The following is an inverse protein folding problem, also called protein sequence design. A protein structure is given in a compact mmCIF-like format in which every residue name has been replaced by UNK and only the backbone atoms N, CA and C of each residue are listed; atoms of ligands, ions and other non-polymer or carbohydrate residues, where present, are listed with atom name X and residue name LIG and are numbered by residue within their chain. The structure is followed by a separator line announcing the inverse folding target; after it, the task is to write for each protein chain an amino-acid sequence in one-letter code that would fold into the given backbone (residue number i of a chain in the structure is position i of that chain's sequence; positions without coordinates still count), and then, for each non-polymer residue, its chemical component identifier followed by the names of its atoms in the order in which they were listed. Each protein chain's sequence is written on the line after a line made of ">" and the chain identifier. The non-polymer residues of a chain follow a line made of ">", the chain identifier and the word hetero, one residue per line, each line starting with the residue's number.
data_IF_433974464701
#
_entry.id   IF_433974464701
#
_cell.length_a   1.000
_cell.length_b   1.000
_cell.length_c   1.000
_cell.angle_alpha   90.00
_cell.angle_beta   90.00
_cell.angle_gamma   90.00
#
_symmetry.space_group_name_H-M   'P 1'
#
loop_
_entity.id
_entity.type
_entity.pdbx_description
1 polymer ?
#
# COMPACT_ATOMS: atom_id res chain seq x y z
N UNK A 1 -18.50 -100.20 81.97
CA UNK A 1 -17.61 -99.23 81.14
C UNK A 1 -17.93 -98.01 81.77
N UNK A 2 -17.15 -96.64 81.17
CA UNK A 2 -17.21 -96.06 81.35
C UNK A 2 -16.51 -94.61 82.14
N UNK A 3 -15.94 -95.16 83.24
CA UNK A 3 -15.57 -94.18 84.30
C UNK A 3 -14.15 -93.17 83.68
N UNK A 4 -13.22 -93.91 82.93
CA UNK A 4 -11.96 -93.03 82.33
C UNK A 4 -12.69 -92.51 80.99
N UNK A 5 -13.87 -92.36 80.83
CA UNK A 5 -14.44 -91.45 79.72
C UNK A 5 -14.76 -89.89 80.55
N UNK A 6 -15.63 -90.52 81.49
CA UNK A 6 -16.05 -89.29 82.58
C UNK A 6 -14.99 -88.61 83.35
N UNK A 7 -13.91 -89.41 83.73
CA UNK A 7 -12.48 -88.66 84.38
C UNK A 7 -12.00 -88.11 83.45
N UNK A 8 -11.83 -88.10 82.20
CA UNK A 8 -11.29 -87.07 80.74
C UNK A 8 -12.09 -86.33 80.44
N UNK A 9 -13.98 -86.38 80.46
CA UNK A 9 -14.62 -85.12 80.54
C UNK A 9 -14.47 -84.14 81.55
N UNK A 10 -14.25 -84.57 82.73
CA UNK A 10 -14.30 -83.96 83.91
C UNK A 10 -13.13 -83.04 83.58
N UNK A 11 -11.81 -83.56 83.39
CA UNK A 11 -10.16 -83.45 82.95
C UNK A 11 -10.30 -81.71 82.01
N UNK A 12 -11.44 -81.83 81.20
CA UNK A 12 -11.63 -80.80 79.85
C UNK A 12 -12.52 -79.88 80.35
N UNK A 13 -13.38 -80.30 81.01
CA UNK A 13 -14.03 -78.89 81.77
C UNK A 13 -13.65 -78.64 82.61
N UNK A 14 -12.91 -79.07 83.67
CA UNK A 14 -11.89 -78.12 84.26
C UNK A 14 -10.69 -77.37 83.86
N UNK A 15 -10.45 -77.69 82.16
CA UNK A 15 -9.25 -76.57 81.68
C UNK A 15 -10.26 -76.28 80.81
N UNK A 16 -11.82 -76.48 80.24
CA UNK A 16 -12.46 -75.13 79.88
C UNK A 16 -13.01 -74.02 80.94
N UNK A 17 -13.14 -74.61 82.52
CA UNK A 17 -13.27 -73.46 83.32
C UNK A 17 -11.93 -73.25 83.45
N UNK A 18 -10.75 -73.27 83.90
CA UNK A 18 -9.70 -72.95 83.98
C UNK A 18 -8.71 -71.68 82.98
N UNK A 19 -9.32 -71.82 81.88
CA UNK A 19 -9.20 -71.02 80.71
C UNK A 19 -10.16 -69.66 80.55
N UNK A 20 -11.22 -69.99 80.96
CA UNK A 20 -12.66 -69.14 81.25
C UNK A 20 -12.18 -68.15 82.37
N UNK A 21 -11.77 -68.83 83.16
CA UNK A 21 -11.00 -68.48 84.90
C UNK A 21 -10.16 -67.22 84.57
N UNK A 22 -9.02 -67.79 83.91
CA UNK A 22 -7.94 -67.08 83.30
C UNK A 22 -8.14 -65.85 82.51
N UNK A 23 -9.03 -66.17 81.59
CA UNK A 23 -9.66 -65.23 80.75
C UNK A 23 -10.58 -63.84 81.04
N UNK A 24 -11.17 -64.30 82.41
CA UNK A 24 -11.87 -63.39 83.24
C UNK A 24 -10.76 -62.79 84.47
N UNK A 25 -10.04 -63.05 84.80
CA UNK A 25 -8.41 -62.65 85.62
C UNK A 25 -7.66 -61.79 84.51
N UNK A 26 -7.66 -61.84 83.13
CA UNK A 26 -7.01 -61.40 82.53
C UNK A 26 -8.06 -59.94 82.15
N UNK A 27 -9.23 -60.37 82.06
CA UNK A 27 -9.84 -59.41 81.22
C UNK A 27 -10.27 -58.19 82.57
N UNK A 28 -10.02 -58.64 84.11
CA UNK A 28 -10.23 -58.17 85.38
C UNK A 28 -8.58 -57.34 85.49
N UNK A 29 -7.73 -57.61 85.18
CA UNK A 29 -6.36 -57.16 85.00
C UNK A 29 -6.34 -56.01 84.56
N UNK A 30 -7.34 -55.84 82.63
CA UNK A 30 -7.18 -54.73 81.92
C UNK A 30 -8.10 -54.09 82.20
N UNK A 31 -9.16 -54.42 83.18
CA UNK A 31 -10.27 -53.49 83.32
C UNK A 31 -9.75 -53.41 85.09
N UNK A 32 -8.86 -53.21 85.32
CA UNK A 32 -8.46 -52.99 86.37
C UNK A 32 -8.56 -51.53 86.76
N UNK A 33 -8.41 -50.59 85.91
CA UNK A 33 -9.11 -49.21 85.64
C UNK A 33 -10.26 -49.24 85.64
N UNK A 34 -11.20 -48.53 86.39
CA UNK A 34 -12.82 -48.16 86.53
C UNK A 34 -13.29 -48.79 85.22
N UNK A 35 -14.10 -49.69 85.24
CA UNK A 35 -15.39 -50.24 84.02
C UNK A 35 -16.05 -48.91 83.72
N UNK A 36 -16.35 -48.09 83.84
CA UNK A 36 -17.46 -46.44 83.85
C UNK A 36 -16.10 -45.73 83.10
N UNK A 37 -15.23 -45.60 83.64
CA UNK A 37 -14.19 -44.44 82.96
C UNK A 37 -13.33 -45.05 81.58
N UNK A 38 -13.77 -46.68 81.25
CA UNK A 38 -13.36 -46.72 80.28
C UNK A 38 -14.53 -46.89 79.29
N UNK A 39 -15.33 -46.94 79.69
CA UNK A 39 -16.44 -47.40 78.15
C UNK A 39 -17.25 -45.86 78.25
N UNK A 40 -16.99 -44.97 79.37
CA UNK A 40 -16.93 -43.11 79.16
C UNK A 40 -16.05 -42.37 78.18
N UNK A 41 -14.78 -43.23 78.57
CA UNK A 41 -13.48 -42.21 77.34
C UNK A 41 -14.04 -43.26 76.09
N UNK A 42 -14.21 -43.73 75.93
CA UNK A 42 -15.10 -44.51 74.79
C UNK A 42 -16.34 -43.62 74.37
N UNK A 43 -17.15 -43.62 74.84
CA UNK A 43 -17.96 -42.50 74.43
C UNK A 43 -18.01 -41.39 74.22
N UNK A 44 -16.14 -40.57 74.61
CA UNK A 44 -16.19 -39.04 74.55
C UNK A 44 -15.52 -39.72 73.34
N UNK A 45 -14.41 -40.39 73.09
CA UNK A 45 -13.78 -40.68 71.04
C UNK A 45 -15.11 -40.62 70.41
N UNK A 46 -15.76 -41.28 70.98
CA UNK A 46 -17.49 -41.38 69.77
C UNK A 46 -17.80 -39.93 69.65
N UNK A 47 -17.42 -39.06 70.48
CA UNK A 47 -18.19 -37.67 70.38
C UNK A 47 -17.18 -37.01 69.28
N UNK A 48 -15.39 -36.62 70.03
CA UNK A 48 -14.70 -36.23 69.36
C UNK A 48 -14.76 -36.72 67.59
N UNK A 49 -14.82 -38.06 67.14
CA UNK A 49 -15.05 -38.61 66.24
C UNK A 49 -15.86 -38.16 64.65
N UNK A 50 -17.18 -38.12 65.92
CA UNK A 50 -18.60 -37.66 64.72
C UNK A 50 -18.26 -35.85 65.03
N UNK A 51 -17.47 -35.15 65.60
CA UNK A 51 -17.61 -33.92 65.29
C UNK A 51 -16.16 -33.82 64.49
N UNK A 52 -15.12 -34.04 64.34
CA UNK A 52 -14.20 -34.22 63.38
C UNK A 52 -15.09 -35.12 62.18
N UNK A 53 -15.69 -35.65 61.72
CA UNK A 53 -16.81 -35.91 61.13
C UNK A 53 -17.74 -34.58 60.45
N UNK A 54 -18.14 -34.03 61.36
CA UNK A 54 -19.09 -33.26 61.07
C UNK A 54 -18.36 -31.62 60.30
N UNK A 55 -16.94 -31.64 61.00
CA UNK A 55 -16.18 -30.50 60.57
C UNK A 55 -15.80 -31.02 58.57
N UNK A 56 -14.97 -32.00 58.46
CA UNK A 56 -14.78 -32.71 57.93
C UNK A 56 -15.48 -32.49 56.67
N UNK A 57 -16.93 -32.65 56.58
CA UNK A 57 -18.37 -32.83 55.80
C UNK A 57 -18.33 -31.53 55.56
N UNK A 58 -18.12 -30.27 56.81
CA UNK A 58 -18.41 -28.93 56.35
C UNK A 58 -17.75 -28.29 55.46
N UNK A 59 -16.32 -28.73 55.60
CA UNK A 59 -15.20 -28.13 54.89
C UNK A 59 -15.07 -28.77 53.52
N UNK A 60 -15.22 -29.91 53.29
CA UNK A 60 -15.72 -30.99 51.88
C UNK A 60 -16.80 -30.06 51.12
N UNK A 61 -17.97 -29.53 52.27
CA UNK A 61 -19.24 -28.68 51.01
C UNK A 61 -18.91 -27.63 50.58
N UNK A 62 -18.27 -26.50 51.10
CA UNK A 62 -17.64 -25.18 51.46
C UNK A 62 -16.58 -25.00 50.19
N UNK A 63 -15.72 -25.83 50.16
CA UNK A 63 -14.66 -26.34 48.84
C UNK A 63 -15.48 -26.94 47.47
N UNK A 64 -16.50 -28.02 47.94
CA UNK A 64 -17.27 -28.01 46.56
C UNK A 64 -17.95 -26.96 46.17
N UNK A 65 -18.84 -26.14 47.07
CA UNK A 65 -18.94 -24.70 46.74
C UNK A 65 -18.51 -23.73 46.14
N UNK A 66 -17.26 -23.11 46.80
CA UNK A 66 -16.02 -22.38 46.36
C UNK A 66 -15.67 -23.09 45.07
N UNK A 67 -14.97 -24.38 44.80
CA UNK A 67 -14.68 -24.99 43.75
C UNK A 67 -16.06 -24.53 42.35
N UNK A 68 -17.56 -24.84 42.45
CA UNK A 68 -18.76 -24.61 42.02
C UNK A 68 -18.57 -23.39 41.39
N UNK A 69 -18.65 -22.48 42.11
CA UNK A 69 -19.01 -20.68 42.07
C UNK A 69 -18.31 -20.23 41.11
N UNK A 70 -17.02 -20.51 41.50
CA UNK A 70 -15.10 -20.25 40.52
C UNK A 70 -15.58 -21.03 39.44
N UNK A 71 -16.38 -21.92 39.05
CA UNK A 71 -16.51 -23.22 37.86
C UNK A 71 -17.40 -22.26 36.97
N UNK A 72 -18.68 -21.86 37.80
CA UNK A 72 -19.78 -20.75 37.31
C UNK A 72 -19.12 -19.35 36.73
N UNK A 73 -18.24 -18.73 37.20
CA UNK A 73 -17.47 -18.02 36.88
C UNK A 73 -16.37 -17.81 35.53
N UNK A 74 -15.82 -19.30 35.77
CA UNK A 74 -14.75 -18.77 35.17
C UNK A 74 -15.42 -19.60 33.72
N UNK A 75 -16.02 -19.98 33.30
CA UNK A 75 -16.85 -21.09 32.25
C UNK A 75 -17.21 -19.84 30.84
N UNK A 76 -17.97 -18.64 31.61
CA UNK A 76 -18.29 -17.80 30.15
C UNK A 76 -17.58 -17.17 29.57
N UNK A 77 -16.56 -16.87 30.79
CA UNK A 77 -15.35 -16.14 30.64
C UNK A 77 -14.03 -16.90 29.32
N UNK A 78 -13.81 -18.29 29.59
CA UNK A 78 -13.21 -19.26 29.05
C UNK A 78 -13.97 -19.04 26.87
N UNK A 79 -15.18 -19.16 27.02
CA UNK A 79 -16.26 -19.06 26.04
C UNK A 79 -16.23 -18.11 25.23
N UNK A 80 -16.29 -16.56 26.28
CA UNK A 80 -15.98 -15.12 25.27
C UNK A 80 -14.70 -15.18 24.56
N UNK A 81 -13.65 -15.16 25.35
CA UNK A 81 -12.19 -15.72 25.04
C UNK A 81 -12.01 -16.54 23.85
N UNK A 82 -12.92 -17.87 23.48
CA UNK A 82 -13.09 -18.66 22.20
C UNK A 82 -13.55 -17.68 21.14
N UNK A 83 -14.93 -17.05 21.59
CA UNK A 83 -15.52 -16.49 20.59
C UNK A 83 -14.72 -15.35 20.13
N UNK A 84 -13.96 -14.46 20.99
CA UNK A 84 -13.13 -13.34 20.61
C UNK A 84 -12.03 -14.01 19.99
N UNK A 85 -11.15 -14.73 19.99
CA UNK A 85 -10.16 -15.72 19.33
C UNK A 85 -10.58 -16.49 17.79
N UNK A 86 -11.71 -16.83 17.15
CA UNK A 86 -12.06 -16.79 16.80
C UNK A 86 -12.42 -15.76 15.57
N UNK A 87 -12.97 -15.10 16.45
CA UNK A 87 -13.31 -13.06 15.45
C UNK A 87 -12.06 -12.47 14.81
N UNK A 88 -11.18 -12.70 16.20
CA UNK A 88 -9.79 -12.29 15.52
C UNK A 88 -9.07 -13.06 14.33
N UNK A 89 -8.68 -14.06 14.39
CA UNK A 89 -8.43 -15.10 13.53
C UNK A 89 -9.17 -14.74 12.38
N UNK A 90 -10.84 -15.01 11.70
CA UNK A 90 -11.20 -14.42 10.75
C UNK A 90 -10.85 -13.36 10.45
N UNK A 91 -10.66 -12.07 10.90
CA UNK A 91 -10.23 -11.13 10.68
C UNK A 91 -9.47 -10.67 9.89
N UNK A 92 -8.37 -11.44 10.81
CA UNK A 92 -6.50 -11.57 10.24
C UNK A 92 -6.79 -12.46 9.14
N UNK A 93 -7.18 -13.51 8.53
CA UNK A 93 -7.89 -13.60 6.76
C UNK A 93 -8.73 -13.32 6.26
N UNK A 94 -9.12 -11.97 6.64
CA UNK A 94 -9.65 -11.26 5.75
C UNK A 94 -8.99 -10.29 5.56
N UNK A 95 -8.10 -9.71 6.41
CA UNK A 95 -6.63 -8.32 6.31
C UNK A 95 -6.17 -9.09 5.33
N UNK A 96 -5.52 -10.48 5.65
CA UNK A 96 -4.48 -11.27 4.74
C UNK A 96 -5.07 -11.57 3.10
N UNK A 97 -6.11 -11.94 2.79
CA UNK A 97 -6.74 -12.05 1.43
C UNK A 97 -7.05 -10.70 0.74
N UNK A 98 -7.48 -9.14 1.88
CA UNK A 98 -7.67 -7.86 1.33
C UNK A 98 -5.81 -7.30 0.90
N UNK A 99 -4.90 -7.59 2.26
CA UNK A 99 -3.34 -7.54 1.32
C UNK A 99 -3.02 -7.97 -0.17
N UNK A 100 -3.62 -9.82 -0.30
CA UNK A 100 -2.83 -10.04 -1.32
C UNK A 100 -3.63 -9.29 -2.64
N UNK A 101 -4.89 -9.53 -2.25
CA UNK A 101 -5.67 -8.78 -3.55
C UNK A 101 -4.81 -6.81 -3.81
N UNK A 102 -4.38 -6.37 -2.68
CA UNK A 102 -3.91 -4.69 -3.02
C UNK A 102 -2.57 -5.66 -3.70
N UNK A 103 -2.00 -6.00 -3.53
CA UNK A 103 -0.45 -6.32 -4.22
C UNK A 103 -0.72 -6.55 -5.32
N UNK A 104 -1.35 -7.60 -5.75
CA UNK A 104 -1.58 -7.92 -7.25
C UNK A 104 -2.76 -7.22 -7.97
N UNK A 105 -3.20 -6.13 -7.32
CA UNK A 105 -4.20 -4.87 -8.22
C UNK A 105 -2.58 -3.91 -8.48
N UNK A 106 -2.09 -3.62 -7.39
CA UNK A 106 -0.50 -2.79 -7.57
C UNK A 106 0.36 -3.32 -9.11
N UNK A 107 0.13 -4.61 -9.20
CA UNK A 107 1.24 -5.52 -9.96
C UNK A 107 0.29 -5.06 -11.23
N UNK A 108 -0.86 -4.93 -11.48
CA UNK A 108 -1.56 -5.12 -12.81
C UNK A 108 -1.21 -4.00 -13.26
N UNK A 109 -1.47 -2.42 -12.37
CA UNK A 109 -1.44 -1.04 -12.46
C UNK A 109 0.23 -0.64 -12.67
N UNK A 110 1.36 -1.77 -12.48
CA UNK A 110 2.13 -1.26 -12.90
C UNK A 110 3.02 -1.91 -14.28
N UNK A 111 2.11 -2.71 -14.45
CA UNK A 111 2.68 -3.81 -15.94
C UNK A 111 1.53 -2.78 -16.92
N UNK A 112 0.69 -1.95 -16.42
CA UNK A 112 -0.60 -1.27 -17.51
C UNK A 112 0.82 0.18 -17.62
N UNK A 113 1.14 0.56 -16.22
CA UNK A 113 1.47 1.74 -16.42
C UNK A 113 2.98 1.50 -17.43
N UNK A 114 3.69 0.52 -17.20
CA UNK A 114 5.00 -0.11 -17.95
C UNK A 114 4.32 0.15 -19.57
N UNK A 115 3.33 -0.76 -19.67
CA UNK A 115 3.32 -0.89 -21.12
C UNK A 115 3.03 0.25 -21.79
N UNK A 116 1.67 1.24 -20.93
CA UNK A 116 1.49 2.56 -21.70
C UNK A 116 3.08 3.51 -21.74
N UNK A 117 3.96 3.59 -21.22
CA UNK A 117 5.30 4.20 -21.41
C UNK A 117 5.51 3.45 -22.55
N UNK A 118 5.65 1.78 -22.65
CA UNK A 118 6.36 1.33 -23.88
C UNK A 118 5.80 1.79 -25.36
N UNK A 119 4.59 1.93 -25.18
CA UNK A 119 3.43 2.41 -26.32
C UNK A 119 4.22 4.04 -26.29
N UNK A 120 3.79 4.74 -25.58
CA UNK A 120 4.70 6.54 -26.09
C UNK A 120 5.70 6.14 -26.37
N UNK A 121 6.74 5.69 -26.21
CA UNK A 121 8.36 5.31 -26.79
C UNK A 121 8.48 4.89 -28.09
N UNK A 122 7.46 4.04 -28.59
CA UNK A 122 7.56 3.52 -30.03
C UNK A 122 6.84 4.43 -30.45
N UNK A 123 5.54 5.12 -30.30
CA UNK A 123 4.94 5.89 -31.33
C UNK A 123 5.90 7.29 -31.24
N UNK A 124 6.57 7.71 -30.38
CA UNK A 124 7.32 8.60 -30.18
C UNK A 124 8.79 8.57 -31.19
N UNK A 125 9.39 7.21 -31.22
CA UNK A 125 10.51 6.86 -32.45
C UNK A 125 10.10 6.53 -33.48
N UNK A 126 8.84 6.12 -33.34
CA UNK A 126 8.24 5.68 -35.30
C UNK A 126 7.89 7.35 -35.36
N UNK A 127 7.17 8.41 -35.06
CA UNK A 127 6.91 9.90 -35.28
C UNK A 127 7.99 10.42 -35.87
N UNK A 128 9.29 9.90 -34.75
CA UNK A 128 10.95 10.80 -35.20
C UNK A 128 11.72 10.30 -36.23
N UNK A 129 11.10 8.90 -36.54
CA UNK A 129 11.72 8.65 -38.06
C UNK A 129 11.03 8.84 -39.26
N UNK A 130 9.86 9.11 -39.36
CA UNK A 130 8.84 9.93 -40.15
C UNK A 130 9.53 11.18 -40.16
N UNK A 131 9.35 12.01 -39.48
CA UNK A 131 10.10 13.59 -39.48
C UNK A 131 11.58 13.61 -40.05
N UNK A 132 11.98 12.35 -39.43
CA UNK A 132 13.53 12.41 -40.19
C UNK A 132 13.62 11.83 -41.78
N UNK A 133 12.86 11.17 -42.18
CA UNK A 133 12.35 10.68 -43.54
C UNK A 133 11.81 11.91 -44.08
N UNK A 134 10.78 12.50 -44.29
CA UNK A 134 10.32 13.58 -44.33
C UNK A 134 11.78 14.52 -44.94
N UNK A 135 12.38 14.86 -43.46
CA UNK A 135 13.08 16.34 -44.27
C UNK A 135 14.20 16.01 -44.72
N UNK A 136 14.87 14.46 -44.66
CA UNK A 136 15.83 14.10 -46.10
C UNK A 136 15.29 14.24 -47.53
N UNK A 137 13.73 13.93 -47.46
CA UNK A 137 13.31 13.77 -48.75
C UNK A 137 12.96 15.32 -49.27
N UNK A 138 12.40 16.62 -48.57
CA UNK A 138 12.77 17.89 -48.55
C UNK A 138 13.88 18.06 -48.53
N UNK A 139 15.07 18.06 -48.38
CA UNK A 139 16.61 18.40 -48.07
C UNK A 139 17.06 17.81 -49.52
N UNK A 140 16.77 16.59 -50.26
CA UNK A 140 16.83 16.09 -51.36
C UNK A 140 16.31 16.61 -52.77
N UNK A 141 15.17 17.17 -52.66
CA UNK A 141 14.15 18.34 -53.78
C UNK A 141 14.61 19.72 -53.52
N UNK A 142 15.18 20.27 -52.62
CA UNK A 142 15.80 21.39 -52.24
C UNK A 142 17.24 21.27 -52.71
N UNK A 143 18.21 20.21 -52.70
CA UNK A 143 19.38 20.02 -53.01
C UNK A 143 19.27 19.69 -54.98
N UNK A 144 17.99 19.12 -54.94
CA UNK A 144 18.24 19.19 -56.67
C UNK A 144 17.36 20.43 -57.58
N UNK A 145 16.65 21.25 -56.82
CA UNK A 145 16.31 22.74 -57.27
C UNK A 145 17.41 23.65 -57.58
N UNK A 146 18.50 23.42 -56.25
CA UNK A 146 19.45 24.02 -56.60
C UNK A 146 20.57 23.89 -57.92
N UNK A 147 20.57 22.93 -58.52
CA UNK A 147 21.23 22.12 -59.69
C UNK A 147 20.18 22.49 -60.78
N UNK A 148 18.94 22.58 -60.92
CA UNK A 148 18.50 23.13 -61.66
C UNK A 148 17.96 24.38 -61.84
N UNK A 149 18.42 25.29 -61.10
CA UNK A 149 18.27 26.65 -61.07
C UNK A 149 19.94 26.95 -61.62
N UNK A 150 21.03 26.47 -60.68
CA UNK A 150 22.43 26.26 -61.55
C UNK A 150 22.32 26.35 -62.88
N UNK A 151 21.60 25.23 -63.95
CA UNK A 151 21.77 24.95 -65.09
C UNK A 151 20.85 25.96 -65.87
N UNK A 152 19.83 26.65 -65.47
CA UNK A 152 18.67 27.64 -65.58
C UNK A 152 19.65 29.18 -65.84
N UNK A 153 20.16 29.31 -64.67
CA UNK A 153 20.93 30.38 -64.42
C UNK A 153 22.03 30.21 -65.97
N UNK A 154 22.81 29.00 -66.09
CA UNK A 154 23.66 29.17 -67.39
C UNK A 154 23.35 29.10 -68.15
N UNK A 155 21.93 28.60 -69.00
CA UNK A 155 21.23 28.96 -70.15
C UNK A 155 20.79 30.35 -70.51
N UNK A 156 20.55 31.07 -69.41
CA UNK A 156 19.99 32.46 -69.56
C UNK A 156 21.48 33.14 -69.33
N UNK A 157 22.51 32.97 -69.13
CA UNK A 157 23.73 33.56 -69.17
C UNK A 157 24.18 33.07 -70.93
N UNK A 158 24.32 32.42 -71.40
CA UNK A 158 24.56 31.75 -72.84
C UNK A 158 22.83 32.67 -74.03
N UNK A 159 21.79 32.63 -73.36
CA UNK A 159 21.57 33.33 -74.36
C UNK A 159 21.55 35.06 -73.97
N UNK A 160 21.70 35.72 -73.02
CA UNK A 160 22.55 36.99 -72.99
C UNK A 160 24.18 37.21 -74.02
N UNK A 161 24.62 36.07 -74.02
CA UNK A 161 25.86 36.19 -74.78
C UNK A 161 25.63 36.10 -76.32
N UNK A 162 24.54 35.57 -76.62
CA UNK A 162 24.08 35.07 -78.02
C UNK A 162 23.34 36.49 -78.42
N UNK A 163 22.65 37.33 -77.02
CA UNK A 163 21.84 38.41 -77.84
C UNK A 163 23.21 39.50 -77.85
N UNK A 164 23.97 39.40 -76.63
CA UNK A 164 25.23 41.07 -76.73
C UNK A 164 25.71 40.07 -78.33
N UNK A 165 26.10 39.75 -78.57
CA UNK A 165 26.61 39.49 -79.86
C UNK A 165 26.02 39.86 -81.39
N UNK A 166 24.54 39.58 -81.20
CA UNK A 166 23.67 39.74 -82.68
C UNK A 166 23.51 41.52 -82.00
N UNK A 167 23.41 41.97 -80.97
CA UNK A 167 23.64 43.77 -81.20
C UNK A 167 25.01 44.37 -81.52
N UNK A 168 25.89 43.48 -81.05
CA UNK A 168 27.45 44.18 -81.86
C UNK A 168 27.31 43.97 -83.30
N UNK A 169 26.42 42.58 -83.87
CA UNK A 169 26.66 42.05 -85.45
C UNK A 169 25.70 43.46 -85.98
N UNK A 170 24.42 43.75 -85.18
CA UNK A 170 23.75 45.12 -85.70
C UNK A 170 24.58 46.26 -86.06
N UNK A 171 25.00 46.93 -84.59
CA UNK A 171 26.29 47.63 -84.99
C UNK A 171 27.24 47.83 -85.83
N UNK A 172 27.68 46.92 -86.25
CA UNK A 172 29.09 46.25 -87.10
C UNK A 172 27.80 47.04 -88.21
N UNK A 173 26.58 46.27 -88.85
CA UNK A 173 25.77 46.58 -90.46
C UNK A 173 25.39 48.28 -90.36
N UNK A 174 25.00 48.60 -89.32
CA UNK A 174 25.05 50.18 -89.44
C UNK A 174 26.05 51.14 -89.89
N UNK A 175 27.37 50.83 -89.17
CA UNK A 175 28.54 50.99 -89.24
C UNK A 175 28.85 51.26 -90.88
N UNK A 176 28.65 50.00 -91.32
CA UNK A 176 29.16 49.60 -92.66
C UNK A 176 27.73 50.46 -93.78
N UNK A 177 27.05 50.31 -93.15
CA UNK A 177 25.84 51.50 -94.15
C UNK A 177 25.62 52.92 -94.00
N UNK A 178 27.15 53.14 -92.90
CA UNK A 178 27.34 54.71 -93.32
C UNK A 178 26.29 55.40 -92.31
N UNK A 179 25.69 54.76 -91.17
CA UNK A 179 24.44 55.51 -90.66
C UNK A 179 25.14 55.23 -89.06
N UNK A 180 25.52 57.00 -88.73
CA UNK A 180 26.16 57.01 -87.59
C UNK A 180 25.26 56.79 -86.27
N UNK A 181 24.88 55.60 -85.58
CA UNK A 181 23.90 56.02 -84.16
C UNK A 181 24.80 56.16 -83.28
N UNK A 182 24.64 57.32 -82.63
CA UNK A 182 24.82 57.89 -81.60
C UNK A 182 24.20 56.89 -80.05
N UNK A 183 25.59 56.25 -79.15
CA UNK A 183 25.39 55.68 -78.42
C UNK A 183 24.47 56.95 -77.18
N UNK A 184 23.24 57.14 -77.35
CA UNK A 184 22.34 57.81 -76.49
C UNK A 184 21.19 58.18 -76.69
N UNK A 185 20.26 56.77 -76.31
CA UNK A 185 18.60 57.56 -76.77
C UNK A 185 17.77 56.28 -75.36
N UNK A 186 17.69 56.85 -74.51
CA UNK A 186 16.97 55.48 -73.41
C UNK A 186 15.87 55.31 -74.12
N UNK A 187 15.72 53.62 -74.22
CA UNK A 187 15.66 52.16 -73.92
C UNK A 187 15.18 52.54 -72.46
N UNK A 188 14.65 52.93 -71.60
CA UNK A 188 13.97 52.41 -70.63
C UNK A 188 14.10 51.72 -70.44
N UNK A 189 15.17 50.27 -69.35
CA UNK A 189 14.68 49.49 -68.68
C UNK A 189 13.66 49.59 -67.74
N UNK A 190 12.50 48.76 -67.97
CA UNK A 190 11.39 48.51 -67.09
C UNK A 190 11.96 48.82 -65.59
N UNK A 191 11.70 49.51 -64.43
CA UNK A 191 12.38 49.44 -63.24
C UNK A 191 12.74 48.39 -62.18
N UNK A 192 13.46 47.62 -62.41
CA UNK A 192 13.79 46.25 -61.74
C UNK A 192 12.29 46.57 -60.78
N UNK A 193 11.75 45.24 -61.57
CA UNK A 193 10.56 44.40 -60.35
C UNK A 193 11.15 44.17 -58.96
N UNK A 194 10.89 45.05 -58.10
CA UNK A 194 11.61 44.77 -56.74
C UNK A 194 10.96 43.84 -56.20
N UNK A 195 11.81 42.75 -56.15
CA UNK A 195 12.02 41.98 -55.03
C UNK A 195 11.54 42.25 -53.69
N UNK A 196 10.50 42.15 -52.77
CA UNK A 196 10.44 42.85 -51.59
C UNK A 196 11.41 42.35 -50.41
N UNK A 197 12.08 43.10 -50.33
CA UNK A 197 13.24 43.00 -49.85
C UNK A 197 13.44 42.87 -48.51
N UNK A 198 12.91 41.59 -48.28
CA UNK A 198 12.58 40.97 -46.68
C UNK A 198 13.87 41.41 -45.58
N UNK A 199 13.17 42.83 -44.94
CA UNK A 199 13.65 43.19 -43.82
C UNK A 199 14.77 41.95 -42.77
N UNK A 200 15.62 41.94 -42.18
CA UNK A 200 16.50 41.41 -41.50
C UNK A 200 15.63 42.24 -40.02
N UNK A 201 14.09 41.70 -39.63
CA UNK A 201 13.40 42.04 -38.53
C UNK A 201 13.92 41.67 -37.70
N UNK A 202 13.73 42.63 -36.28
CA UNK A 202 14.70 43.01 -35.19
C UNK A 202 14.79 41.30 -34.52
N UNK A 203 15.53 40.93 -33.79
CA UNK A 203 15.39 39.78 -32.76
C UNK A 203 14.34 39.09 -31.98
N UNK A 204 13.00 38.80 -32.08
CA UNK A 204 12.17 38.21 -31.25
C UNK A 204 12.76 37.16 -30.32
N UNK A 205 12.91 37.89 -28.95
CA UNK A 205 12.76 36.96 -28.09
C UNK A 205 11.81 35.81 -28.42
N UNK A 206 12.22 34.21 -28.04
CA UNK A 206 11.08 33.09 -27.58
C UNK A 206 10.43 33.79 -26.30
N UNK A 207 9.51 34.81 -25.76
CA UNK A 207 8.93 34.86 -25.04
C UNK A 207 7.99 34.07 -24.65
N UNK A 208 7.99 33.65 -23.06
CA UNK A 208 7.37 32.63 -22.49
C UNK A 208 5.67 33.33 -22.30
N UNK A 209 4.91 33.11 -23.26
CA UNK A 209 3.63 33.25 -22.84
C UNK A 209 2.68 31.81 -22.71
N UNK A 210 1.65 31.78 -21.91
CA UNK A 210 0.79 30.72 -21.53
C UNK A 210 -0.60 30.86 -22.39
N UNK A 211 -0.81 30.16 -23.81
CA UNK A 211 -1.98 30.26 -24.31
C UNK A 211 -2.96 29.13 -23.60
N UNK A 212 -3.74 29.58 -21.92
CA UNK A 212 -5.03 28.86 -21.47
C UNK A 212 -5.94 29.70 -21.92
N UNK A 213 -6.18 29.27 -23.01
CA UNK A 213 -7.51 29.51 -23.64
C UNK A 213 -8.54 28.87 -23.25
N UNK A 214 -9.62 28.73 -22.52
CA UNK A 214 -11.02 28.18 -22.17
C UNK A 214 -12.01 28.87 -22.72
N UNK A 215 -12.63 28.80 -23.51
CA UNK A 215 -13.62 29.23 -24.53
C UNK A 215 -14.75 29.42 -23.42
N UNK A 216 -14.99 30.96 -23.29
CA UNK A 216 -16.41 31.43 -22.74
C UNK A 216 -17.68 30.78 -22.79
N UNK A 217 -18.72 31.17 -22.47
CA UNK A 217 -20.27 30.73 -22.92
C UNK A 217 -21.00 31.97 -21.82
N UNK A 218 -21.63 32.92 -22.52
CA UNK A 218 -22.61 33.79 -21.60
C UNK A 218 -23.57 32.84 -20.96
N UNK A 219 -24.12 33.46 -19.93
CA UNK A 219 -25.45 33.43 -19.82
C UNK A 219 -25.58 34.35 -18.23
N UNK A 220 -26.74 34.97 -18.53
CA UNK A 220 -28.08 35.32 -17.26
C UNK A 220 -27.76 36.12 -15.54
N UNK A 221 -27.14 36.70 -15.77
CA UNK A 221 -27.84 38.23 -14.79
C UNK A 221 -28.57 37.27 -13.42
N UNK A 222 -28.65 37.55 -12.13
CA UNK A 222 -28.91 37.90 -10.98
C UNK A 222 -30.11 37.18 -11.16
N UNK A 223 -29.97 36.99 -9.34
CA UNK A 223 -30.87 37.41 -8.32
C UNK A 223 -30.33 36.83 -6.89
N UNK A 224 -30.80 37.84 -5.68
CA UNK A 224 -30.37 37.49 -4.02
C UNK A 224 -31.29 36.52 -3.96
N UNK A 225 -31.31 35.48 -2.63
CA UNK A 225 -30.12 35.73 -1.57
C UNK A 225 -30.32 34.34 -0.78
N UNK A 226 -30.20 34.28 -0.16
CA UNK A 226 -29.41 35.03 1.51
C UNK A 226 -28.58 33.84 2.58
N UNK A 227 -27.97 34.53 3.60
CA UNK A 227 -27.41 34.09 4.62
C UNK A 227 -28.04 33.34 6.08
N UNK A 228 -27.86 33.45 6.89
CA UNK A 228 -25.98 33.17 7.29
C UNK A 228 -25.88 32.05 7.78
N UNK A 229 -24.42 31.61 8.69
CA UNK A 229 -23.20 32.86 9.43
C UNK A 229 -22.11 31.38 9.58
N UNK A 230 -21.38 31.29 9.18
CA UNK A 230 -19.63 31.08 9.72
C UNK A 230 -19.64 31.10 10.99
N UNK A 231 -18.70 30.17 11.65
CA UNK A 231 -18.21 30.74 13.33
C UNK A 231 -16.42 29.93 12.86
N UNK A 232 -15.67 30.84 13.91
CA UNK A 232 -14.47 30.09 14.04
C UNK A 232 -13.43 30.78 13.31
N UNK A 233 -12.84 31.62 13.38
CA UNK A 233 -11.84 32.36 12.62
C UNK A 233 -10.80 32.18 13.42
N UNK A 234 -9.00 32.07 12.98
CA UNK A 234 -8.04 32.50 13.63
C UNK A 234 -7.05 32.02 12.49
N UNK A 235 -6.65 33.33 12.36
CA UNK A 235 -5.37 33.21 11.32
C UNK A 235 -3.69 32.93 11.54
N UNK A 236 -3.55 32.42 10.47
CA UNK A 236 -1.87 32.65 10.47
C UNK A 236 -1.02 33.81 10.40
N UNK A 237 0.42 34.02 11.01
CA UNK A 237 0.55 34.29 9.31
C UNK A 237 2.48 33.85 9.67
N UNK A 238 3.45 33.67 8.51
CA UNK A 238 4.70 33.15 8.47
C UNK A 238 5.50 34.14 8.25
N UNK A 239 7.32 33.53 7.85
CA UNK A 239 7.54 32.30 8.26
C UNK A 239 9.23 32.06 8.57
N UNK A 240 9.90 32.93 8.01
CA UNK A 240 11.32 31.85 7.59
C UNK A 240 12.76 32.34 8.60
N UNK A 241 13.44 31.38 7.97
CA UNK A 241 15.01 31.51 8.32
C UNK A 241 15.51 31.31 9.71
N UNK A 242 16.85 30.67 10.06
CA UNK A 242 17.72 30.50 8.80
C UNK A 242 18.73 29.02 9.91
N UNK A 243 19.67 28.26 9.22
CA UNK A 243 21.26 28.14 9.83
C UNK A 243 21.69 28.39 11.18
N UNK A 244 22.50 27.52 11.87
CA UNK A 244 23.71 26.64 10.82
C UNK A 244 24.28 25.98 12.00
N UNK A 245 24.97 24.92 11.57
CA UNK A 245 26.47 24.00 12.77
C UNK A 245 25.78 23.73 13.78
N UNK A 246 26.38 22.69 14.93
CA UNK A 246 27.58 21.69 14.31
C UNK A 246 28.31 20.97 15.78
N UNK A 247 28.46 20.03 15.62
CA UNK A 247 29.35 18.93 16.55
C UNK A 247 28.96 18.64 17.99
N UNK A 248 28.62 17.56 18.51
CA UNK A 248 29.80 16.59 18.20
C UNK A 248 30.24 16.12 20.05
N UNK A 249 29.46 14.97 19.90
CA UNK A 249 30.23 13.64 21.35
C UNK A 249 29.46 12.87 20.99
#
# INVERSE_FOLDING_TARGET
>A
MDSRKKDKLLCSQLQVVDFLQNFLVQKNTAQGLDPLASEDTSRQKAIEAKEQWKELKATYQEHVEAITSALTQALPKVEEARRKQAQLQEALQQLQAKKQMAMEKLRIAQKEWQLQQEKRLQHLAEVSAEVRERQKGTKQELDRLYQELGTLKQQAGQEQDKLQRHQTFLQLLYTLQGKLLFPGAEAEIPQKLDLPKDKPQQLTQPQKQNTRDTMGRDRDVSSKADGPQPAGGASLPWLPGERQHGEGS
#
